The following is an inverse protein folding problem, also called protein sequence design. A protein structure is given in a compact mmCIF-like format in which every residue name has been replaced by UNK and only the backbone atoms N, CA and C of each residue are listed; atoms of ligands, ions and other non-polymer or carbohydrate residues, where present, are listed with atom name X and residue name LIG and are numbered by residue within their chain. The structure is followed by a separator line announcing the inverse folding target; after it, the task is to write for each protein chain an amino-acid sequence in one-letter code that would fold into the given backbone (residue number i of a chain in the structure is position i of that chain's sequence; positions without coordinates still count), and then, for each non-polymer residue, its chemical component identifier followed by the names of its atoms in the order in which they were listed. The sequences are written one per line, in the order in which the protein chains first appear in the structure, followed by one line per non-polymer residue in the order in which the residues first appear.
data_IF_726789178032
#
_entry.id   IF_726789178032
#
_cell.length_a   1.000
_cell.length_b   1.000
_cell.length_c   1.000
_cell.angle_alpha   90.00
_cell.angle_beta   90.00
_cell.angle_gamma   90.00
#
_symmetry.space_group_name_H-M   'P 1'
#
loop_
_entity.id
_entity.type
_entity.pdbx_description
1 polymer ?
#
# COMPACT_ATOMS: atom_id res chain seq x y z
N UNK A 1 -21.65 -15.68 5.17
CA UNK A 1 -22.87 -15.94 4.35
C UNK A 1 -21.99 -15.54 2.89
N UNK A 2 -21.41 -16.84 1.98
CA UNK A 2 -21.01 -16.52 0.54
C UNK A 2 -22.02 -15.68 -0.17
N UNK A 3 -21.56 -14.50 -0.54
CA UNK A 3 -22.05 -13.54 -1.59
C UNK A 3 -21.79 -13.98 -3.02
N UNK A 4 -23.64 -15.79 -3.08
CA UNK A 4 -23.48 -15.48 -4.53
C UNK A 4 -24.06 -14.90 -5.22
N UNK A 5 -23.18 -13.51 -6.07
CA UNK A 5 -23.52 -12.84 -7.05
C UNK A 5 -24.62 -13.90 -7.70
N UNK A 6 -25.66 -13.62 -8.15
CA UNK A 6 -25.96 -14.70 -9.05
C UNK A 6 -25.10 -14.85 -10.48
N UNK A 7 -24.89 -16.59 -10.58
CA UNK A 7 -24.17 -16.14 -12.09
C UNK A 7 -25.10 -15.73 -13.00
N UNK A 8 -24.33 -14.62 -14.23
CA UNK A 8 -25.27 -14.55 -15.17
C UNK A 8 -26.07 -15.78 -15.74
N UNK A 9 -27.23 -15.58 -16.60
CA UNK A 9 -28.05 -16.47 -17.10
C UNK A 9 -27.13 -17.21 -18.18
N UNK A 10 -26.89 -18.25 -17.84
CA UNK A 10 -26.05 -19.44 -18.80
C UNK A 10 -24.83 -20.18 -18.40
N UNK A 11 -24.12 -19.48 -17.13
CA UNK A 11 -23.31 -20.46 -16.27
C UNK A 11 -23.51 -21.78 -16.51
N UNK A 12 -22.67 -22.97 -16.84
CA UNK A 12 -22.77 -24.57 -16.42
C UNK A 12 -22.90 -24.43 -15.33
N UNK A 13 -23.84 -25.40 -14.74
CA UNK A 13 -24.21 -25.52 -13.24
C UNK A 13 -22.52 -26.01 -12.43
N UNK A 14 -22.24 -25.38 -11.30
CA UNK A 14 -21.13 -25.86 -10.37
C UNK A 14 -19.94 -24.64 -10.34
N UNK A 15 -19.90 -23.33 -11.56
CA UNK A 15 -18.71 -22.83 -12.00
C UNK A 15 -18.99 -21.56 -10.80
N UNK A 16 -17.54 -21.12 -9.85
CA UNK A 16 -17.43 -20.34 -8.77
C UNK A 16 -16.38 -19.36 -9.41
N UNK A 17 -16.64 -17.97 -9.55
CA UNK A 17 -15.61 -17.12 -10.22
C UNK A 17 -14.71 -16.48 -9.35
N UNK A 18 -15.14 -16.34 -7.88
CA UNK A 18 -14.46 -15.86 -7.34
C UNK A 18 -14.17 -16.68 -5.63
N UNK A 19 -12.96 -16.75 -4.88
CA UNK A 19 -12.76 -17.29 -3.84
C UNK A 19 -11.18 -18.30 -3.74
N UNK A 20 -11.06 -19.42 -3.03
CA UNK A 20 -10.11 -20.26 -3.00
C UNK A 20 -10.55 -21.61 -3.50
N UNK A 21 -12.00 -21.92 -4.23
CA UNK A 21 -12.76 -22.86 -4.83
C UNK A 21 -13.15 -22.40 -6.50
N UNK A 22 -12.66 -21.17 -6.52
CA UNK A 22 -12.50 -20.86 -8.00
C UNK A 22 -12.44 -21.68 -8.61
N UNK A 23 -13.15 -22.21 -9.97
CA UNK A 23 -12.60 -23.66 -11.01
C UNK A 23 -12.67 -22.96 -12.16
N UNK A 24 -13.24 -21.24 -12.14
CA UNK A 24 -13.48 -20.52 -13.33
C UNK A 24 -11.89 -20.13 -14.11
N UNK A 25 -11.78 -20.22 -15.46
CA UNK A 25 -10.53 -19.71 -16.15
C UNK A 25 -11.57 -19.36 -17.18
N UNK A 26 -10.27 -18.32 -17.92
CA UNK A 26 -10.75 -17.96 -19.18
C UNK A 26 -11.28 -18.59 -20.33
N UNK A 27 -11.39 -19.92 -20.51
CA UNK A 27 -12.01 -20.92 -21.04
C UNK A 27 -13.01 -21.36 -20.49
N UNK A 28 -13.74 -21.15 -19.51
CA UNK A 28 -15.24 -21.78 -18.97
C UNK A 28 -15.61 -20.39 -18.53
N UNK A 29 -15.03 -19.51 -18.27
CA UNK A 29 -16.23 -17.94 -18.17
C UNK A 29 -15.62 -17.02 -18.73
N UNK A 30 -16.65 -16.07 -19.19
CA UNK A 30 -16.05 -14.44 -19.69
C UNK A 30 -15.41 -13.91 -18.61
N UNK A 31 -14.12 -13.11 -19.06
CA UNK A 31 -13.65 -11.97 -18.29
C UNK A 31 -14.42 -11.13 -16.95
N UNK A 32 -15.44 -10.77 -17.90
CA UNK A 32 -16.50 -10.06 -16.91
C UNK A 32 -17.04 -10.57 -15.96
N UNK A 33 -16.47 -11.80 -15.15
CA UNK A 33 -17.62 -12.19 -14.22
C UNK A 33 -15.78 -12.45 -13.17
N UNK A 34 -14.32 -11.66 -13.43
CA UNK A 34 -13.62 -11.91 -12.87
C UNK A 34 -13.86 -10.19 -11.96
N UNK A 35 -13.02 -10.25 -11.04
CA UNK A 35 -12.59 -9.01 -10.08
C UNK A 35 -12.60 -8.34 -10.67
N UNK A 36 -11.30 -7.74 -11.83
CA UNK A 36 -11.01 -7.10 -12.44
C UNK A 36 -12.07 -6.48 -13.52
N UNK A 37 -12.81 -7.57 -14.15
CA UNK A 37 -13.32 -7.72 -15.61
C UNK A 37 -12.54 -7.15 -16.86
N UNK A 38 -10.87 -7.07 -16.30
CA UNK A 38 -9.90 -6.93 -17.55
C UNK A 38 -8.83 -7.84 -17.17
N UNK A 39 -8.09 -7.99 -18.36
CA UNK A 39 -7.03 -9.01 -17.73
C UNK A 39 -5.78 -7.82 -17.79
N UNK A 40 -4.87 -8.29 -16.47
CA UNK A 40 -3.83 -7.19 -15.80
C UNK A 40 -2.99 -6.86 -17.15
N UNK A 41 -2.22 -5.48 -17.39
CA UNK A 41 -1.75 -5.60 -18.22
C UNK A 41 0.00 -5.83 -18.03
N UNK A 42 0.36 -6.56 -18.97
CA UNK A 42 1.80 -6.97 -18.61
C UNK A 42 3.10 -6.11 -19.05
N UNK A 43 2.91 -5.21 -20.18
CA UNK A 43 3.59 -4.10 -20.19
C UNK A 43 3.32 -3.22 -19.16
N UNK A 44 2.55 -2.69 -18.57
CA UNK A 44 2.31 -2.08 -17.51
C UNK A 44 2.95 -2.44 -16.23
N UNK A 45 2.75 -3.60 -16.28
CA UNK A 45 3.43 -4.46 -14.64
C UNK A 45 4.77 -4.79 -14.87
N UNK A 46 5.34 -4.88 -15.88
CA UNK A 46 6.97 -4.78 -16.25
C UNK A 46 7.54 -3.65 -15.70
N UNK A 47 6.75 -2.47 -16.23
CA UNK A 47 7.62 -0.72 -16.14
C UNK A 47 7.38 -0.85 -15.10
N UNK A 48 6.72 -0.64 -14.14
CA UNK A 48 6.11 -1.08 -12.58
C UNK A 48 7.79 -1.93 -12.28
N UNK A 49 7.78 -2.70 -12.37
CA UNK A 49 8.56 -3.55 -11.69
C UNK A 49 10.38 -3.38 -12.23
N UNK A 50 10.17 -2.69 -13.75
CA UNK A 50 11.64 -2.47 -13.85
C UNK A 50 12.18 -0.69 -12.92
N UNK A 51 10.93 -0.18 -12.49
CA UNK A 51 10.84 1.32 -12.22
C UNK A 51 11.30 0.79 -10.50
N UNK A 52 10.54 -0.37 -9.64
CA UNK A 52 11.21 -0.66 -8.45
C UNK A 52 12.41 -1.15 -8.76
N UNK A 53 13.12 -2.14 -9.68
CA UNK A 53 14.22 -2.61 -9.86
C UNK A 53 15.64 -1.04 -9.85
N UNK A 54 15.69 0.01 -10.89
CA UNK A 54 16.19 1.21 -10.85
C UNK A 54 15.73 1.71 -9.42
N UNK A 55 14.91 1.92 -8.85
CA UNK A 55 14.80 2.19 -7.45
C UNK A 55 15.58 1.69 -6.65
N UNK A 56 15.83 0.32 -6.48
CA UNK A 56 16.77 -0.33 -5.63
C UNK A 56 18.30 0.57 -6.17
N UNK A 57 18.68 0.37 -7.24
CA UNK A 57 19.82 0.80 -7.09
C UNK A 57 20.33 1.81 -6.74
N UNK A 58 19.73 2.95 -7.47
CA UNK A 58 18.97 4.33 -6.57
C UNK A 58 19.67 4.17 -4.61
N UNK A 59 18.20 3.55 -4.28
CA UNK A 59 18.74 3.78 -3.11
C UNK A 59 19.53 2.98 -2.28
N UNK A 60 20.27 1.74 -3.02
CA UNK A 60 21.85 1.44 -2.58
C UNK A 60 22.65 2.23 -2.64
N UNK A 61 22.42 2.79 -4.23
CA UNK A 61 24.06 4.07 -3.99
C UNK A 61 23.81 5.28 -2.67
N UNK A 62 22.69 5.93 -2.87
CA UNK A 62 22.35 6.78 -2.06
C UNK A 62 22.72 6.53 -0.42
N UNK A 63 22.18 5.23 -0.19
CA UNK A 63 22.24 4.48 1.10
C UNK A 63 24.19 4.56 1.48
N UNK A 64 24.80 3.86 0.36
CA UNK A 64 26.46 3.53 0.51
C UNK A 64 26.97 5.12 0.81
N UNK A 65 26.36 5.72 -0.42
CA UNK A 65 26.93 7.52 -0.43
C UNK A 65 26.81 8.28 0.91
N UNK A 66 25.95 7.81 1.52
CA UNK A 66 25.38 9.31 2.70
C UNK A 66 25.35 8.03 3.96
N UNK A 67 25.97 6.97 4.07
CA UNK A 67 26.00 6.23 5.29
C UNK A 67 24.49 5.87 6.11
N UNK A 68 23.21 5.87 5.54
CA UNK A 68 21.86 5.67 5.99
C UNK A 68 21.55 4.41 5.85
N UNK A 69 22.05 3.58 6.38
CA UNK A 69 21.64 1.73 6.32
C UNK A 69 20.36 1.61 6.45
N UNK A 70 19.69 2.39 7.53
CA UNK A 70 18.29 1.68 8.27
C UNK A 70 17.11 2.27 7.17
N UNK A 71 17.90 3.48 6.20
CA UNK A 71 16.55 3.93 5.21
C UNK A 71 17.06 3.53 4.41
N UNK A 72 17.97 2.72 3.67
CA UNK A 72 18.33 2.01 2.46
C UNK A 72 17.57 0.80 2.62
N UNK A 73 18.12 -0.45 3.65
CA UNK A 73 17.21 -1.41 4.02
C UNK A 73 15.75 -1.55 3.50
N UNK A 74 14.90 -0.33 4.49
CA UNK A 74 13.72 0.04 4.62
C UNK A 74 13.14 0.20 2.84
N UNK A 75 13.79 0.95 2.37
CA UNK A 75 13.44 1.11 0.66
C UNK A 75 13.58 -0.25 -0.21
N UNK A 76 14.53 -0.53 -0.07
CA UNK A 76 14.78 -2.02 -0.27
C UNK A 76 13.86 -3.30 -0.27
N UNK A 77 13.60 -2.97 0.93
CA UNK A 77 12.42 -4.51 1.20
C UNK A 77 10.86 -3.65 0.86
N UNK A 78 10.75 -2.54 1.15
CA UNK A 78 9.61 -1.88 0.12
C UNK A 78 9.19 -2.31 -1.25
N UNK A 79 10.70 -2.38 -2.14
CA UNK A 79 10.58 -2.07 -3.64
C UNK A 79 10.56 -3.60 -3.79
N UNK A 80 11.09 -4.35 -3.20
CA UNK A 80 11.69 -6.41 -3.12
C UNK A 80 9.67 -7.09 -3.04
N UNK A 81 9.29 -6.32 -1.98
CA UNK A 81 7.83 -6.92 -1.70
C UNK A 81 6.59 -5.74 -2.82
N UNK A 82 7.30 -4.91 -3.21
CA UNK A 82 6.30 -4.32 -4.34
C UNK A 82 6.62 -5.13 -5.86
N UNK A 83 7.83 -5.06 -5.96
CA UNK A 83 8.10 -6.57 -7.23
C UNK A 83 7.65 -8.07 -7.16
N UNK A 84 7.35 -8.54 -6.09
CA UNK A 84 6.66 -9.54 -5.58
C UNK A 84 5.00 -9.65 -5.72
N UNK A 85 4.48 -8.31 -5.15
CA UNK A 85 3.18 -8.08 -5.38
C UNK A 85 2.95 -8.07 -7.11
N UNK A 86 3.55 -7.47 -7.85
CA UNK A 86 3.41 -7.66 -9.51
C UNK A 86 3.66 -8.89 -10.22
N UNK A 87 4.60 -9.54 -9.14
CA UNK A 87 4.40 -11.00 -10.03
C UNK A 87 2.85 -12.15 -9.90
N UNK A 88 2.39 -11.61 -8.34
CA UNK A 88 0.66 -11.76 -8.13
C UNK A 88 0.17 -11.43 -9.29
N UNK A 89 0.27 -10.24 -9.62
CA UNK A 89 -0.09 -9.53 -10.97
C UNK A 89 -0.37 -10.55 -12.70
N UNK A 90 0.97 -11.21 -12.64
CA UNK A 90 1.01 -11.74 -13.61
C UNK A 90 0.30 -13.30 -13.19
N UNK A 91 0.89 -13.57 -12.16
CA UNK A 91 -0.55 -14.99 -12.01
C UNK A 91 -2.18 -14.28 -12.40
N UNK A 92 -2.47 -13.22 -12.55
CA UNK A 92 -3.62 -12.66 -12.56
C UNK A 92 -3.92 -12.65 -13.97
N UNK A 93 -2.92 -12.25 -14.85
CA UNK A 93 -2.80 -11.90 -16.21
C UNK A 93 -3.25 -13.31 -16.91
N UNK A 94 -2.19 -14.45 -16.49
CA UNK A 94 -2.96 -16.13 -17.32
C UNK A 94 -4.00 -16.31 -16.64
N UNK A 95 -4.95 -16.00 -15.48
CA UNK A 95 -5.83 -16.99 -14.57
C UNK A 95 -6.64 -16.14 -14.11
N UNK A 96 -7.38 -14.68 -14.56
CA UNK A 96 -8.09 -13.66 -13.22
C UNK A 96 -8.74 -13.83 -12.60
N UNK A 97 -9.53 -15.07 -12.09
CA UNK A 97 -10.33 -16.24 -11.34
C UNK A 97 -9.16 -16.41 -10.05
N UNK A 98 -7.67 -16.34 -10.12
CA UNK A 98 -6.78 -16.96 -9.37
C UNK A 98 -7.07 -16.26 -7.70
N UNK A 99 -7.70 -16.89 -6.89
CA UNK A 99 -7.71 -15.95 -5.61
C UNK A 99 -6.52 -15.49 -4.78
N UNK A 100 -5.50 -16.82 -5.08
CA UNK A 100 -4.32 -16.98 -4.60
C UNK A 100 -3.27 -16.27 -5.09
N UNK A 101 -3.38 -15.83 -6.43
CA UNK A 101 -3.04 -14.60 -6.84
C UNK A 101 -3.48 -12.76 -6.65
N UNK A 102 -4.86 -12.74 -6.53
CA UNK A 102 -5.45 -12.13 -5.80
C UNK A 102 -5.13 -11.83 -4.57
N UNK A 103 -5.09 -12.62 -3.58
CA UNK A 103 -4.57 -12.13 -2.60
C UNK A 103 -2.93 -11.69 -2.06
N UNK A 104 -2.32 -12.64 -3.08
CA UNK A 104 -0.46 -11.88 -2.99
C UNK A 104 -0.41 -10.99 -3.90
N UNK A 105 -1.24 -10.58 -4.07
CA UNK A 105 -0.82 -9.08 -4.96
C UNK A 105 -0.94 -7.93 -3.92
N UNK A 106 -2.42 -8.64 -3.35
CA UNK A 106 -2.82 -6.99 -2.82
C UNK A 106 -1.88 -7.31 -1.27
N UNK A 107 -1.97 -8.27 -0.73
CA UNK A 107 -0.94 -8.13 0.89
C UNK A 107 0.07 -7.92 0.60
N UNK A 108 1.22 -7.84 -0.49
CA UNK A 108 2.35 -7.71 -1.01
C UNK A 108 2.62 -6.24 -1.58
N UNK A 109 1.34 -5.83 -2.69
CA UNK A 109 1.38 -4.21 -2.92
C UNK A 109 0.88 -3.06 -1.28
N UNK A 110 0.51 -3.87 -1.05
CA UNK A 110 -0.07 -3.05 0.22
C UNK A 110 1.17 -2.59 1.15
N UNK A 111 1.40 -3.63 1.58
CA UNK A 111 2.95 -4.45 2.43
C UNK A 111 3.83 -3.13 2.46
N UNK A 112 4.41 -3.06 0.97
CA UNK A 112 5.49 -1.94 0.34
C UNK A 112 5.43 -0.52 0.57
N UNK A 113 3.94 0.16 0.78
CA UNK A 113 3.77 1.39 1.58
C UNK A 113 4.23 1.51 2.42
N UNK A 114 4.42 0.72 3.65
CA UNK A 114 4.67 0.61 5.05
C UNK A 114 6.16 0.67 5.18
N UNK A 115 6.63 -0.17 4.73
CA UNK A 115 8.26 -0.09 4.86
C UNK A 115 8.79 1.78 3.85
N UNK A 116 7.61 2.23 3.04
CA UNK A 116 7.85 3.57 2.81
C UNK A 116 8.14 4.37 3.46
N UNK A 117 6.67 4.56 4.19
CA UNK A 117 6.04 5.19 5.71
C UNK A 117 7.38 5.25 6.82
N UNK A 118 7.63 4.31 7.21
CA UNK A 118 8.93 3.74 8.24
C UNK A 118 9.75 4.65 8.45
N UNK A 119 10.53 4.61 6.70
CA UNK A 119 11.57 5.99 6.20
C UNK A 119 11.41 7.11 6.07
N UNK A 120 9.83 7.52 6.21
CA UNK A 120 9.54 8.81 6.42
C UNK A 120 9.63 9.43 7.81
N UNK A 121 8.67 8.52 8.70
CA UNK A 121 8.53 8.87 9.77
C UNK A 121 9.73 9.33 10.48
N UNK A 122 10.97 8.21 10.17
CA UNK A 122 12.46 8.33 11.33
C UNK A 122 13.17 10.02 10.09
N UNK A 123 12.54 9.70 8.78
CA UNK A 123 13.29 11.21 8.75
C UNK A 123 12.80 12.41 8.55
N UNK A 124 11.53 12.30 8.61
CA UNK A 124 10.69 13.90 9.25
C UNK A 124 10.74 14.19 10.30
N UNK A 125 11.05 13.04 11.13
CA UNK A 125 11.39 13.48 12.90
C UNK A 125 12.33 13.52 12.79
N UNK A 126 13.79 13.22 12.41
CA UNK A 126 15.08 14.10 12.11
C UNK A 126 14.93 15.54 11.63
N UNK A 127 14.19 15.88 10.65
CA UNK A 127 13.69 16.87 9.92
C UNK A 127 13.08 18.27 10.94
N UNK A 128 12.37 17.69 11.83
CA UNK A 128 11.66 18.29 13.01
C UNK A 128 12.59 19.04 13.53
N UNK A 129 13.30 18.19 14.49
CA UNK A 129 14.55 18.33 15.31
C UNK A 129 15.62 19.11 14.65
N UNK A 130 15.90 19.27 13.36
CA UNK A 130 16.97 20.04 12.91
C UNK A 130 16.37 21.70 12.42
N UNK A 131 14.96 21.59 11.88
CA UNK A 131 14.27 23.02 11.93
C UNK A 131 13.51 23.71 12.84
N UNK A 132 12.71 22.87 13.61
CA UNK A 132 12.05 23.77 14.61
C UNK A 132 11.49 22.64 15.26
N UNK A 133 11.97 22.09 16.47
CA UNK A 133 11.29 21.27 17.38
C UNK A 133 10.28 22.20 18.20
N UNK A 134 10.55 23.60 18.72
CA UNK A 134 9.63 24.21 19.34
C UNK A 134 8.57 24.81 18.41
N UNK A 135 7.88 24.50 17.02
CA UNK A 135 6.75 24.67 16.34
C UNK A 135 6.36 23.30 16.56
N UNK A 136 6.78 22.07 16.86
CA UNK A 136 6.04 20.58 16.87
C UNK A 136 4.81 20.54 18.01
N UNK A 137 4.16 20.09 17.52
CA UNK A 137 2.64 19.95 18.38
C UNK A 137 2.88 18.56 18.96
N UNK A 138 3.30 17.93 18.53
CA UNK A 138 4.06 16.19 18.83
C UNK A 138 5.54 16.17 19.16
N UNK A 139 6.49 15.30 19.74
CA UNK A 139 7.60 14.83 19.97
C UNK A 139 7.77 14.43 18.85
N UNK A 140 9.21 14.75 18.28
CA UNK A 140 8.92 14.00 16.50
C UNK A 140 9.54 12.77 17.02
N UNK A 141 9.97 12.34 18.17
CA UNK A 141 10.41 10.86 18.41
C UNK A 141 9.06 10.11 18.60
N UNK A 142 8.00 10.43 19.25
CA UNK A 142 6.83 10.21 19.16
C UNK A 142 5.79 9.63 17.64
N UNK A 143 6.00 10.40 16.88
CA UNK A 143 5.46 10.60 15.56
C UNK A 143 5.73 8.52 14.94
N UNK A 144 7.61 8.24 15.51
CA UNK A 144 8.28 6.90 14.22
C UNK A 144 7.52 5.67 15.67
N UNK A 145 7.94 6.31 16.65
CA UNK A 145 7.51 5.67 17.60
C UNK A 145 6.03 5.04 17.93
N UNK A 146 5.01 5.70 17.27
CA UNK A 146 3.20 5.78 17.44
C UNK A 146 3.23 4.56 16.36
N UNK A 147 3.68 5.01 14.86
CA UNK A 147 2.96 4.85 13.84
C UNK A 147 3.46 3.52 13.83
N UNK A 148 4.91 3.49 13.65
CA UNK A 148 5.31 1.97 13.21
C UNK A 148 5.00 0.91 14.16
N UNK A 149 4.60 1.04 15.07
CA UNK A 149 3.73 -0.30 16.00
C UNK A 149 2.52 -0.47 15.43
N UNK A 150 1.53 0.72 14.97
CA UNK A 150 0.27 0.73 14.57
C UNK A 150 0.43 -0.03 13.08
N UNK A 151 1.43 0.58 12.11
CA UNK A 151 1.53 -0.59 10.59
C UNK A 151 2.06 -1.75 11.07
N UNK A 152 3.10 -2.08 11.95
CA UNK A 152 3.01 -3.14 12.20
C UNK A 152 1.73 -4.19 12.56
N UNK A 153 1.25 -3.89 13.43
CA UNK A 153 -0.11 -4.79 13.44
C UNK A 153 -0.86 -4.78 12.73
N UNK A 154 -1.43 -3.81 11.64
CA UNK A 154 -1.93 -3.98 10.68
C UNK A 154 -0.82 -4.44 8.90
N UNK A 155 0.03 -4.81 9.23
CA UNK A 155 0.69 -6.15 8.21
C UNK A 155 0.70 -7.45 9.05
N UNK A 156 0.69 -7.54 10.20
CA UNK A 156 0.44 -8.80 11.01
C UNK A 156 -0.95 -9.53 10.47
N UNK A 157 -2.37 -8.37 10.52
CA UNK A 157 -3.64 -8.66 10.25
C UNK A 157 -3.85 -8.71 8.82
N UNK A 158 -2.86 -8.47 7.90
CA UNK A 158 -2.92 -8.89 6.25
C UNK A 158 -2.22 -10.19 6.21
N UNK A 159 -1.14 -10.16 6.95
CA UNK A 159 -0.72 -11.44 6.56
C UNK A 159 -1.38 -12.82 7.18
N UNK A 160 -2.52 -12.63 8.40
CA UNK A 160 -3.05 -13.31 9.12
C UNK A 160 -4.71 -13.65 8.08
N UNK A 161 -5.28 -12.48 8.01
CA UNK A 161 -6.25 -12.93 7.21
C UNK A 161 -5.90 -12.99 5.86
N UNK A 162 -4.62 -13.04 5.11
CA UNK A 162 -4.45 -13.50 3.84
C UNK A 162 -4.24 -14.96 3.60
N UNK A 163 -3.51 -15.03 4.81
CA UNK A 163 -3.24 -16.79 5.30
C UNK A 163 -4.41 -17.58 5.38
N UNK A 164 -5.47 -16.97 6.38
CA UNK A 164 -6.57 -17.81 6.75
C UNK A 164 -7.77 -17.63 5.76
N UNK A 165 -7.65 -16.96 4.70
CA UNK A 165 -8.10 -16.80 3.22
C UNK A 165 -7.94 -17.99 2.11
N UNK A 166 -6.27 -17.89 2.42
CA UNK A 166 -6.11 -19.25 1.45
C UNK A 166 -6.50 -20.33 2.26
N UNK A 167 -5.90 -20.90 3.46
CA UNK A 167 -6.27 -21.96 4.18
C UNK A 167 -7.54 -22.65 4.39
N UNK A 168 -8.11 -21.45 4.75
CA UNK A 168 -9.90 -21.93 4.53
C UNK A 168 -10.70 -21.76 3.72
N UNK A 169 -9.79 -22.39 2.64
CA UNK A 169 -10.30 -22.13 0.77
C UNK A 169 -11.85 -20.95 0.74
N UNK A 170 -11.57 -19.51 1.39
CA UNK A 170 -12.51 -18.65 1.95
C UNK A 170 -13.68 -19.18 1.86
N UNK A 171 -13.68 -20.48 2.24
CA UNK A 171 -14.85 -20.80 3.60
C UNK A 171 -15.42 -19.36 4.38
N UNK A 172 -14.53 -19.09 4.69
CA UNK A 172 -14.35 -18.07 6.00
C UNK A 172 -14.54 -16.48 5.32
N UNK A 173 -15.21 -16.16 5.50
CA UNK A 173 -15.40 -14.19 5.19
C UNK A 173 -14.06 -13.60 6.34
N UNK A 174 -14.42 -13.87 7.41
CA UNK A 174 -13.25 -14.01 8.66
C UNK A 174 -12.13 -13.31 7.98
N UNK A 175 -11.02 -13.95 7.55
CA UNK A 175 -9.87 -13.75 6.49
C UNK A 175 -9.70 -12.60 5.55
N UNK A 176 -10.79 -12.41 4.68
CA UNK A 176 -10.71 -11.68 4.24
C UNK A 176 -11.33 -10.26 5.24
N UNK A 177 -12.34 -10.36 5.89
CA UNK A 177 -12.25 -9.09 6.65
C UNK A 177 -11.22 -8.82 7.61
N UNK A 178 -10.41 -9.64 8.29
CA UNK A 178 -9.51 -9.60 8.73
C UNK A 178 -8.40 -8.67 8.01
N UNK A 179 -7.72 -9.41 6.87
CA UNK A 179 -7.10 -8.59 5.86
C UNK A 179 -7.58 -6.98 5.54
N UNK A 180 -8.61 -6.84 5.64
CA UNK A 180 -8.79 -5.27 4.67
C UNK A 180 -9.25 -4.99 6.16
N UNK A 181 -9.80 -5.42 7.59
CA UNK A 181 -9.44 -4.16 8.47
C UNK A 181 -8.18 -3.73 8.66
N UNK A 182 -7.26 -4.42 8.51
CA UNK A 182 -5.56 -4.24 8.77
C UNK A 182 -5.27 -3.04 7.54
N UNK A 183 -5.69 -3.56 6.28
CA UNK A 183 -5.51 -2.42 5.30
C UNK A 183 -6.29 -0.77 5.67
N UNK A 184 -7.70 -0.90 6.16
CA UNK A 184 -8.25 0.26 6.60
C UNK A 184 -7.84 1.06 7.74
N UNK A 185 -6.97 0.11 8.89
CA UNK A 185 -6.25 1.01 9.90
C UNK A 185 -4.89 1.27 9.49
N UNK A 186 -4.43 0.69 8.28
CA UNK A 186 -3.17 1.58 7.53
C UNK A 186 -3.45 2.77 6.71
N UNK A 187 -4.27 2.98 6.10
CA UNK A 187 -4.53 3.73 5.39
C UNK A 187 -5.14 4.60 6.85
N UNK A 188 -6.18 4.48 7.58
CA UNK A 188 -6.17 5.58 8.39
C UNK A 188 -5.02 6.06 9.18
N UNK A 189 -3.61 5.08 9.29
CA UNK A 189 -2.50 6.14 10.14
C UNK A 189 -2.01 6.81 9.32
N UNK A 190 -1.77 6.20 8.07
CA UNK A 190 -1.06 7.21 7.17
C UNK A 190 -1.80 8.51 7.01
N UNK A 191 -3.25 8.61 7.00
CA UNK A 191 -3.88 9.66 6.51
C UNK A 191 -3.31 11.03 7.63
N UNK A 192 -3.70 10.23 9.32
CA UNK A 192 -3.71 10.93 10.66
C UNK A 192 -2.01 11.77 10.77
N UNK A 193 -1.02 10.55 10.47
CA UNK A 193 0.01 11.29 10.34
C UNK A 193 0.58 12.29 9.28
N UNK A 194 -0.46 11.93 7.68
CA UNK A 194 -0.24 13.17 7.39
C UNK A 194 -0.72 14.52 7.32
N UNK A 195 -2.14 14.72 8.07
CA UNK A 195 -2.33 15.28 8.44
C UNK A 195 -1.33 16.21 9.71
N UNK A 196 -1.22 15.65 10.57
CA UNK A 196 0.25 16.15 11.63
C UNK A 196 1.03 16.60 10.86
N UNK A 197 1.30 16.03 9.67
CA UNK A 197 2.87 16.88 9.45
C UNK A 197 2.48 18.04 8.48
N UNK A 198 0.87 18.12 7.63
CA UNK A 198 0.77 19.01 6.99
C UNK A 198 0.75 20.39 8.54
N UNK A 199 0.29 20.19 9.41
CA UNK A 199 -0.43 21.27 10.35
C UNK A 199 0.87 21.58 11.14
N UNK A 200 2.08 20.54 10.75
CA UNK A 200 3.31 21.12 11.68
C UNK A 200 3.91 21.98 10.26
N UNK A 201 4.02 22.12 9.08
CA UNK A 201 4.42 23.00 7.99
C UNK A 201 3.68 24.10 8.10
N UNK A 202 2.32 24.16 8.39
CA UNK A 202 1.53 25.41 8.44
C UNK A 202 2.38 26.25 9.21
N UNK A 203 2.31 25.47 10.81
CA UNK A 203 3.04 26.17 11.79
C UNK A 203 4.47 26.75 11.70
N UNK A 204 5.10 26.06 10.79
CA UNK A 204 6.45 26.22 10.97
C UNK A 204 6.69 27.26 9.66
N UNK A 205 5.71 28.11 8.60
CA UNK A 205 5.75 28.99 7.58
C UNK A 205 5.44 30.24 8.12
N UNK A 206 4.16 30.13 9.12
CA UNK A 206 3.52 31.31 9.92
C UNK A 206 4.71 31.84 10.96
N UNK A 207 5.35 30.56 11.54
CA UNK A 207 6.42 31.50 12.60
C UNK A 207 7.61 31.69 12.30
N UNK A 208 8.14 31.08 10.89
CA UNK A 208 9.30 31.41 10.57
C UNK A 208 9.68 31.54 9.02
N UNK A 209 8.81 32.71 8.46
CA UNK A 209 8.45 33.39 7.49
C UNK A 209 10.33 33.43 6.81
N UNK A 210 11.30 33.98 7.56
CA UNK A 210 12.33 34.11 6.75
C UNK A 210 13.17 32.88 6.35
N UNK A 211 12.53 31.69 6.83
CA UNK A 211 13.72 30.55 6.31
C UNK A 211 12.26 29.12 5.58
N UNK A 212 11.98 30.27 3.96
CA UNK A 212 11.72 29.47 3.03
C UNK A 212 11.40 28.08 3.03
N UNK A 213 10.74 26.72 3.19
CA UNK A 213 10.63 25.79 2.98
C UNK A 213 11.23 25.65 1.41
N UNK A 214 12.00 24.69 1.17
CA UNK A 214 12.65 23.88 0.41
C UNK A 214 11.68 23.86 -1.18
N UNK A 215 11.72 23.76 -2.38
CA UNK A 215 11.42 23.64 -3.37
C UNK A 215 10.28 22.41 -3.39
N UNK A 216 11.79 21.30 -2.91
CA UNK A 216 11.57 20.13 -2.64
C UNK A 216 10.31 19.55 -2.05
N UNK A 217 10.07 20.34 -0.88
CA UNK A 217 9.28 20.16 0.53
C UNK A 217 7.90 20.62 -0.48
N UNK A 218 7.85 21.78 -0.61
CA UNK A 218 6.73 22.50 -1.48
C UNK A 218 6.01 21.35 -2.26
N UNK A 219 6.73 21.11 -3.18
CA UNK A 219 6.20 19.33 -3.99
C UNK A 219 5.79 18.57 -3.27
N UNK A 220 6.65 17.95 -2.21
CA UNK A 220 5.75 16.77 -1.67
C UNK A 220 4.62 17.17 -1.07
N UNK A 221 4.57 18.40 -0.31
CA UNK A 221 2.78 18.50 0.31
C UNK A 221 1.63 18.89 -1.30
N UNK A 222 2.70 19.61 -1.97
CA UNK A 222 1.00 19.29 -3.50
C UNK A 222 0.62 18.07 -3.96
N UNK A 223 1.43 17.27 -3.94
CA UNK A 223 1.19 15.98 -4.45
C UNK A 223 0.55 15.37 -2.89
N UNK A 224 0.86 15.56 -1.60
CA UNK A 224 -0.13 14.64 -0.40
C UNK A 224 -0.86 14.99 -0.68
N UNK A 225 -1.94 16.39 -0.90
CA UNK A 225 -2.37 17.03 -0.43
C UNK A 225 -3.83 16.55 -1.54
N UNK A 226 -3.21 16.71 -2.85
CA UNK A 226 -3.78 16.08 -4.55
C UNK A 226 -4.20 14.66 -3.69
N UNK A 227 -3.39 14.08 -3.37
CA UNK A 227 -4.11 12.95 -2.96
C UNK A 227 -4.89 12.18 -1.96
N UNK A 228 -4.58 12.91 -1.15
CA UNK A 228 -5.75 13.37 -0.04
C UNK A 228 -7.45 13.69 -0.70
N UNK A 229 -7.41 14.72 -1.02
CA UNK A 229 -8.77 15.05 -2.40
C UNK A 229 -9.53 13.94 -3.12
N UNK A 230 -8.03 13.65 -3.92
CA UNK A 230 -8.72 12.02 -4.31
C UNK A 230 -9.37 11.37 -3.66
N UNK A 231 -8.66 10.88 -2.75
CA UNK A 231 -9.24 9.92 -2.32
C UNK A 231 -10.89 10.19 -1.23
N UNK A 232 -10.97 11.62 -0.89
CA UNK A 232 -12.05 11.83 -0.39
C UNK A 232 -13.27 12.05 -1.42
N UNK A 233 -12.77 12.54 -2.56
CA UNK A 233 -13.59 13.15 -3.98
C UNK A 233 -14.25 11.01 -4.49
N UNK A 234 -13.51 10.20 -4.31
CA UNK A 234 -13.95 8.88 -4.69
C UNK A 234 -14.84 8.65 -3.73
N UNK A 235 -15.26 8.38 -2.48
CA UNK A 235 -15.82 7.81 -1.74
C UNK A 235 -17.11 8.82 -1.62
N UNK A 236 -17.23 9.92 -2.11
CA UNK A 236 -18.35 10.40 -2.96
C UNK A 236 -18.72 10.32 -4.09
N UNK A 237 -18.62 9.85 -5.26
CA UNK A 237 -19.36 9.56 -5.83
C UNK A 237 -19.74 8.25 -6.66
#
# INVERSE_FOLDING_TARGET
MSTTIPGPPGSPGGLVTFGPHANCTLDLCPIEYSVYKYRPSVPANAIFVALFGVSIVGHVILGIRWRQWNFMALMIVGCLVEIGGYAGRLILYNNPFSFGGFMDQIVLITTGPVFYTAGIYITLSKTINYLAPEVSRIKPELLYWIFIPVDIICLILQAAGGAISVVSSGSSSTGVDIAMAGLGLQVGGLFFFSALFVDYLIRYVRKKPESPLTTRMRIFFGFLGAAILLIFTHHHG
#
